data_IF_972131424468
#
_entry.id   IF_972131424468
#
_cell.length_a   1.000
_cell.length_b   1.000
_cell.length_c   1.000
_cell.angle_alpha   90.00
_cell.angle_beta   90.00
_cell.angle_gamma   90.00
#
_symmetry.space_group_name_H-M   'P 1'
#
loop_
_entity.id
_entity.type
_entity.pdbx_description
1 polymer ?
#
# COMPACT_ATOMS: atom_id res chain seq x y z
N UNK A 1 13.87 33.43 -16.94
CA UNK A 1 13.89 33.16 -15.50
C UNK A 1 12.84 31.79 -15.33
N UNK A 2 13.42 30.84 -14.90
CA UNK A 2 12.41 30.25 -15.04
C UNK A 2 12.62 29.81 -13.20
N UNK A 3 11.10 29.74 -12.32
CA UNK A 3 11.24 29.51 -10.97
C UNK A 3 10.81 28.06 -10.67
N UNK A 4 11.57 27.44 -9.95
CA UNK A 4 12.05 25.95 -9.33
C UNK A 4 10.60 26.02 -8.63
N UNK A 5 9.24 25.21 -9.28
CA UNK A 5 8.27 24.68 -7.53
C UNK A 5 8.98 23.15 -7.45
N UNK A 6 9.68 23.03 -5.66
CA UNK A 6 10.34 21.93 -5.34
C UNK A 6 8.91 20.47 -5.09
N UNK A 7 9.62 19.98 -5.34
CA UNK A 7 9.00 18.33 -4.81
C UNK A 7 9.61 18.23 -3.19
N UNK A 8 8.94 17.91 -2.58
CA UNK A 8 9.02 17.87 -1.14
C UNK A 8 8.65 15.81 -1.43
N UNK A 9 9.74 15.20 -1.78
CA UNK A 9 9.91 13.85 -1.36
C UNK A 9 10.58 13.85 -0.17
N UNK A 10 10.18 13.07 1.22
CA UNK A 10 10.62 12.60 1.90
C UNK A 10 11.42 11.56 1.59
N UNK A 11 13.06 12.13 1.61
CA UNK A 11 13.90 10.88 0.44
C UNK A 11 14.80 9.86 2.30
N UNK A 12 14.21 8.64 1.92
CA UNK A 12 14.62 7.44 2.27
C UNK A 12 15.84 7.39 1.96
N UNK A 13 17.23 8.03 2.52
CA UNK A 13 18.63 7.89 1.97
C UNK A 13 18.97 6.94 2.92
N UNK A 14 19.20 5.84 2.23
CA UNK A 14 20.22 4.51 2.55
C UNK A 14 21.80 5.02 2.11
N UNK A 15 22.52 5.32 3.54
CA UNK A 15 24.17 5.32 3.28
C UNK A 15 25.00 4.19 4.15
N UNK A 16 25.67 3.64 3.54
CA UNK A 16 26.44 1.90 3.92
C UNK A 16 26.70 2.33 5.18
N UNK A 17 27.02 1.79 6.35
CA UNK A 17 28.05 2.40 7.10
C UNK A 17 27.80 2.37 8.91
N UNK A 18 26.64 2.56 9.09
CA UNK A 18 26.21 2.60 10.37
C UNK A 18 25.47 2.14 11.14
N UNK A 19 26.02 1.05 12.10
CA UNK A 19 25.39 0.05 12.89
C UNK A 19 24.59 0.59 14.00
N UNK A 20 24.01 1.38 14.19
CA UNK A 20 23.63 2.12 15.68
C UNK A 20 22.38 2.83 15.27
N UNK A 21 21.06 2.41 14.11
CA UNK A 21 19.36 3.36 13.89
C UNK A 21 18.88 2.01 13.64
N UNK A 22 18.19 1.99 14.62
CA UNK A 22 16.59 1.53 14.62
C UNK A 22 15.96 2.18 13.70
N UNK A 23 15.24 1.72 13.14
CA UNK A 23 13.63 2.00 12.10
C UNK A 23 13.10 2.34 12.90
N UNK A 24 13.38 4.07 12.63
CA UNK A 24 12.19 4.86 13.55
C UNK A 24 11.45 5.87 12.54
N UNK A 25 10.23 5.08 12.84
CA UNK A 25 8.90 5.22 12.28
C UNK A 25 8.30 6.93 12.79
N UNK A 26 8.48 8.13 11.92
CA UNK A 26 8.60 9.35 12.40
C UNK A 26 7.16 9.57 12.36
N UNK A 27 6.07 9.01 13.24
CA UNK A 27 4.77 9.80 13.00
C UNK A 27 4.51 11.31 13.70
N UNK A 28 5.15 11.99 13.05
CA UNK A 28 4.69 13.44 12.68
C UNK A 28 3.89 14.08 11.78
N UNK A 29 2.55 13.94 12.19
CA UNK A 29 0.92 14.68 11.39
C UNK A 29 1.20 16.31 11.64
N UNK A 30 1.47 17.14 10.54
CA UNK A 30 1.46 18.33 10.94
C UNK A 30 -0.32 18.97 10.84
N UNK A 31 -0.62 19.97 11.98
CA UNK A 31 -1.99 19.94 12.36
C UNK A 31 -2.20 21.15 11.18
N UNK A 32 -3.24 21.03 10.55
CA UNK A 32 -3.43 21.71 9.51
C UNK A 32 -5.09 22.58 10.18
N UNK A 33 -4.94 23.56 9.97
CA UNK A 33 -5.62 24.86 10.50
C UNK A 33 -7.06 25.05 9.21
N UNK A 34 -8.23 25.10 9.89
CA UNK A 34 -9.28 25.15 8.92
C UNK A 34 -9.84 26.34 7.81
N UNK A 35 -9.85 26.15 6.57
CA UNK A 35 -10.35 27.32 5.94
C UNK A 35 -12.06 27.37 5.31
N UNK A 36 -12.06 28.41 5.42
CA UNK A 36 -13.69 28.93 5.22
C UNK A 36 -14.41 28.12 4.07
N UNK A 37 -15.79 27.91 4.34
CA UNK A 37 -16.90 27.28 3.32
C UNK A 37 -17.24 28.45 2.81
N UNK A 38 -17.58 28.07 1.15
CA UNK A 38 -18.77 28.60 0.60
C UNK A 38 -19.91 27.91 0.58
N UNK A 39 -21.30 28.41 0.80
CA UNK A 39 -22.41 27.60 0.76
C UNK A 39 -22.94 27.80 -0.80
N UNK A 40 -23.87 26.75 -1.65
CA UNK A 40 -24.57 26.96 -2.63
C UNK A 40 -25.86 26.00 -2.11
N UNK A 41 -27.11 26.30 -2.38
CA UNK A 41 -27.83 25.62 -3.08
C UNK A 41 -28.35 24.86 -3.45
N UNK A 42 -29.22 23.42 -2.74
CA UNK A 42 -30.03 22.64 -3.93
C UNK A 42 -31.23 23.01 -4.83
N UNK A 43 -31.82 22.67 -6.00
CA UNK A 43 -32.64 21.89 -5.89
C UNK A 43 -32.68 20.66 -6.93
N UNK A 44 -33.43 19.68 -6.77
CA UNK A 44 -34.21 18.89 -7.28
C UNK A 44 -33.60 17.40 -7.36
N UNK A 45 -34.82 16.27 -7.30
CA UNK A 45 -34.91 14.90 -7.03
C UNK A 45 -34.57 14.52 -8.81
N UNK A 46 -33.56 13.14 -8.17
CA UNK A 46 -33.53 11.90 -9.69
C UNK A 46 -33.74 11.03 -9.03
N UNK A 47 -33.95 10.15 -9.80
CA UNK A 47 -34.27 8.89 -9.73
C UNK A 47 -33.66 7.99 -8.75
N UNK A 48 -34.32 7.28 -8.16
CA UNK A 48 -33.51 6.33 -7.05
C UNK A 48 -33.06 4.99 -8.15
N UNK A 49 -31.93 5.21 -8.60
CA UNK A 49 -30.87 3.95 -8.80
C UNK A 49 -31.22 3.49 -6.97
N UNK A 50 -31.23 2.14 -7.36
CA UNK A 50 -31.14 1.06 -6.44
C UNK A 50 -29.16 0.97 -6.45
N UNK A 51 -28.80 1.67 -5.40
CA UNK A 51 -27.29 1.84 -4.90
C UNK A 51 -26.85 0.51 -4.84
N UNK A 52 -25.61 -0.45 -5.48
CA UNK A 52 -25.32 -1.39 -4.84
C UNK A 52 -24.98 -1.40 -3.45
N UNK A 53 -24.99 -2.13 -2.64
CA UNK A 53 -25.02 -2.73 -1.37
C UNK A 53 -23.83 -2.26 -0.96
N UNK A 54 -23.61 -1.07 -0.25
CA UNK A 54 -22.35 0.14 0.70
C UNK A 54 -21.32 -0.84 1.03
N UNK A 55 -20.39 -0.23 0.05
CA UNK A 55 -18.83 -0.20 0.24
C UNK A 55 -18.25 -1.15 1.35
N UNK A 56 -18.29 -2.02 1.80
CA UNK A 56 -17.62 -2.76 2.83
C UNK A 56 -16.27 -1.93 3.08
N UNK A 57 -16.23 -0.92 3.89
CA UNK A 57 -15.17 -0.24 4.49
C UNK A 57 -14.02 -0.82 5.31
N UNK A 58 -14.99 -1.32 6.19
CA UNK A 58 -14.46 -2.43 7.39
C UNK A 58 -13.60 -3.59 7.03
N UNK A 59 -13.97 -4.33 6.18
CA UNK A 59 -13.43 -5.42 5.24
C UNK A 59 -12.41 -4.98 5.03
N UNK A 60 -12.46 -4.02 4.04
CA UNK A 60 -11.58 -3.39 3.22
C UNK A 60 -10.04 -2.85 3.84
N UNK A 61 -10.40 -1.85 5.21
CA UNK A 61 -9.31 -1.33 5.58
C UNK A 61 -8.52 -2.88 6.22
N UNK A 62 -9.36 -3.62 7.29
CA UNK A 62 -9.05 -4.49 7.77
C UNK A 62 -7.92 -5.86 7.14
N UNK A 63 -8.52 -5.86 5.64
CA UNK A 63 -7.35 -6.64 4.42
C UNK A 63 -6.31 -5.73 3.83
N UNK A 64 -6.11 -3.99 4.51
CA UNK A 64 -5.15 -3.23 3.54
C UNK A 64 -4.19 -3.77 5.19
N UNK A 65 -4.36 -3.58 6.72
CA UNK A 65 -3.89 -3.49 7.81
C UNK A 65 -3.25 -4.55 7.78
N UNK A 66 -3.51 -5.60 7.27
CA UNK A 66 -2.76 -7.42 7.45
C UNK A 66 -1.45 -7.15 6.51
N UNK A 67 -1.66 -6.46 5.19
CA UNK A 67 -0.84 -6.58 4.54
C UNK A 67 0.62 -6.43 4.86
N UNK A 68 0.79 -6.08 5.59
CA UNK A 68 2.30 -5.52 6.00
C UNK A 68 3.16 -6.31 6.82
N UNK A 69 2.18 -7.40 7.76
CA UNK A 69 2.28 -8.62 8.74
C UNK A 69 2.87 -9.48 7.63
N UNK A 70 2.06 -10.15 6.31
CA UNK A 70 1.78 -10.83 5.73
C UNK A 70 3.56 -10.91 4.55
N UNK A 71 3.44 -9.81 4.10
CA UNK A 71 4.62 -9.27 3.51
C UNK A 71 6.04 -9.47 4.08
N UNK A 72 6.15 -9.30 5.30
CA UNK A 72 7.00 -9.40 6.30
C UNK A 72 7.54 -10.45 6.74
N UNK A 73 6.45 -11.72 6.86
CA UNK A 73 7.02 -12.64 6.35
C UNK A 73 7.30 -13.55 5.30
N UNK A 74 6.93 -13.05 4.15
CA UNK A 74 7.26 -13.31 2.87
C UNK A 74 8.53 -12.69 2.84
N UNK A 75 8.98 -11.78 3.45
CA UNK A 75 10.05 -11.33 2.85
C UNK A 75 11.42 -11.84 3.22
N UNK A 76 11.04 -12.24 4.91
CA UNK A 76 11.65 -13.21 5.84
C UNK A 76 12.48 -14.17 5.28
N UNK A 77 11.08 -14.68 4.53
CA UNK A 77 11.54 -16.25 3.74
C UNK A 77 12.22 -16.10 2.48
N UNK A 78 12.24 -15.14 2.35
CA UNK A 78 13.10 -14.59 0.76
C UNK A 78 14.37 -14.69 1.20
N UNK A 79 14.52 -13.93 2.48
CA UNK A 79 16.28 -13.67 3.02
C UNK A 79 16.39 -14.63 3.38
N UNK A 80 15.83 -16.12 3.85
CA UNK A 80 15.84 -16.80 4.37
C UNK A 80 16.84 -18.18 2.89
N UNK A 81 16.04 -18.10 1.79
CA UNK A 81 16.24 -18.75 0.58
C UNK A 81 18.06 -17.93 0.34
N UNK A 82 17.63 -16.58 0.21
CA UNK A 82 19.41 -16.14 -0.07
C UNK A 82 20.54 -16.20 0.71
N UNK A 83 20.51 -16.33 2.34
CA UNK A 83 21.21 -16.63 3.14
C UNK A 83 21.76 -18.00 3.67
N UNK A 84 20.66 -18.72 3.56
CA UNK A 84 20.93 -19.90 4.00
C UNK A 84 20.38 -21.10 2.84
N UNK A 85 20.20 -21.08 2.03
CA UNK A 85 19.49 -21.84 1.10
C UNK A 85 18.06 -22.84 1.39
N UNK A 86 17.57 -21.88 1.98
CA UNK A 86 16.12 -22.87 2.30
C UNK A 86 15.10 -22.95 0.99
N UNK A 87 14.05 -23.99 1.12
CA UNK A 87 12.66 -24.45 0.30
C UNK A 87 12.48 -22.48 -0.21
N UNK A 88 12.06 -22.67 -1.64
CA UNK A 88 11.57 -21.18 -1.82
C UNK A 88 10.48 -21.12 -1.66
N UNK A 89 9.80 -20.04 -1.19
CA UNK A 89 8.32 -20.37 -0.73
C UNK A 89 7.34 -20.03 -1.92
N UNK A 90 6.16 -20.17 -1.95
CA UNK A 90 5.57 -19.36 -2.38
C UNK A 90 5.39 -18.64 -3.01
N UNK A 91 5.67 -18.32 -4.44
CA UNK A 91 5.78 -16.54 -5.14
C UNK A 91 4.96 -15.98 -6.17
N UNK A 92 3.21 -16.78 -5.93
CA UNK A 92 2.93 -16.53 -6.78
C UNK A 92 1.88 -15.23 -6.18
N UNK A 93 1.81 -14.18 -6.91
CA UNK A 93 0.66 -13.46 -6.52
C UNK A 93 -0.69 -13.26 -6.05
N UNK A 94 -0.95 -14.61 -7.12
CA UNK A 94 -2.26 -14.84 -7.27
C UNK A 94 -2.61 -15.92 -5.62
N UNK A 95 -1.97 -16.47 -4.90
CA UNK A 95 -2.08 -17.68 -4.11
C UNK A 95 -1.26 -16.67 -2.84
N UNK A 96 -0.91 -15.63 -2.81
CA UNK A 96 -0.86 -15.26 -1.78
C UNK A 96 -1.79 -14.15 -0.70
N UNK A 97 -2.29 -13.92 0.57
CA UNK A 97 -3.39 -13.92 1.08
C UNK A 97 -3.92 -12.40 1.05
N UNK A 98 -2.89 -11.33 0.40
CA UNK A 98 -3.31 -10.33 -0.13
C UNK A 98 -3.94 -10.14 -1.96
N UNK A 99 -3.12 -10.89 -2.62
CA UNK A 99 -3.41 -11.20 -3.77
C UNK A 99 -5.16 -11.82 -3.79
N UNK A 100 -5.49 -13.13 -3.07
CA UNK A 100 -6.60 -13.46 -3.04
C UNK A 100 -7.68 -11.86 -2.34
N UNK A 101 -7.24 -11.19 -1.40
CA UNK A 101 -8.02 -10.41 -0.94
C UNK A 101 -8.49 -9.33 -2.37
N UNK A 102 -7.34 -9.00 -2.59
CA UNK A 102 -7.47 -7.85 -3.97
C UNK A 102 -8.23 -8.82 -5.14
N UNK A 103 -8.59 -9.77 -5.47
CA UNK A 103 -9.35 -10.69 -6.52
C UNK A 103 -10.87 -10.36 -5.87
N UNK A 104 -10.93 -10.27 -5.18
CA UNK A 104 -12.41 -10.62 -4.20
C UNK A 104 -12.90 -9.65 -3.87
N UNK A 105 -12.52 -8.16 -3.45
CA UNK A 105 -12.61 -7.29 -2.83
C UNK A 105 -12.72 -6.14 -3.95
N UNK A 106 -13.77 -4.88 -4.27
CA UNK A 106 -13.52 -4.25 -5.06
C UNK A 106 -12.95 -2.90 -4.51
N UNK A 107 -12.91 -1.93 -5.15
CA UNK A 107 -11.60 -0.61 -5.25
C UNK A 107 -13.10 -0.10 -4.25
N UNK A 108 -12.58 1.13 -3.46
CA UNK A 108 -13.70 2.19 -2.89
C UNK A 108 -13.99 3.32 -3.79
N UNK A 109 -15.36 3.13 -3.29
CA UNK A 109 -15.80 4.18 -4.91
C UNK A 109 -15.06 5.63 -4.67
N UNK A 110 -14.74 5.74 -6.24
CA UNK A 110 -13.64 6.66 -6.85
C UNK A 110 -12.36 7.03 -6.32
N UNK A 111 -11.81 5.22 -6.41
CA UNK A 111 -10.38 4.79 -5.91
C UNK A 111 -9.82 3.68 -6.66
N UNK A 112 -10.72 4.16 -8.00
CA UNK A 112 -9.89 2.60 -9.05
C UNK A 112 -8.87 2.68 -9.52
N UNK A 113 -8.71 3.93 -9.72
CA UNK A 113 -7.22 3.96 -10.33
C UNK A 113 -6.20 3.66 -9.40
N UNK A 114 -6.07 4.10 -8.32
CA UNK A 114 -5.52 4.13 -6.72
C UNK A 114 -4.92 2.48 -6.75
N UNK A 115 -6.56 1.70 -6.46
CA UNK A 115 -6.56 0.57 -6.40
C UNK A 115 -5.71 -0.36 -7.37
N UNK A 116 -6.05 0.05 -8.77
CA UNK A 116 -5.51 -0.32 -9.70
C UNK A 116 -4.10 -0.60 -9.66
N UNK A 117 -3.43 0.51 -9.36
CA UNK A 117 -2.11 1.19 -8.90
C UNK A 117 -1.50 -0.19 -7.99
N UNK A 118 -1.81 -0.26 -6.58
CA UNK A 118 -1.74 -1.09 -5.69
C UNK A 118 -1.67 -2.78 -6.39
N UNK A 119 -2.57 -2.99 -7.23
CA UNK A 119 -2.38 -4.63 -8.01
C UNK A 119 -1.17 -4.71 -9.29
N UNK A 120 -1.12 -3.33 -9.89
CA UNK A 120 0.12 -3.63 -10.75
C UNK A 120 1.39 -3.77 -9.80
N UNK A 121 1.72 -2.61 -9.02
CA UNK A 121 2.79 -2.93 -7.42
C UNK A 121 2.79 -4.37 -7.38
N UNK A 122 1.73 -4.81 -6.98
CA UNK A 122 2.19 -6.25 -6.13
C UNK A 122 2.21 -7.15 -6.85
N UNK A 123 1.85 -7.15 -8.31
CA UNK A 123 2.32 -8.07 -9.55
C UNK A 123 3.83 -8.10 -9.50
N UNK A 124 4.39 -6.69 -9.71
CA UNK A 124 5.70 -6.53 -9.82
C UNK A 124 6.99 -6.73 -8.70
N UNK A 125 6.33 -6.56 -7.23
CA UNK A 125 7.29 -6.63 -6.42
C UNK A 125 7.61 -8.46 -6.29
N UNK A 126 6.08 -9.09 -6.32
CA UNK A 126 6.11 -10.22 -6.53
C UNK A 126 7.11 -11.35 -7.33
N UNK A 127 7.37 -10.52 -9.13
CA UNK A 127 8.03 -10.88 -10.11
C UNK A 127 9.73 -10.14 -9.53
N UNK A 128 9.65 -9.37 -9.22
CA UNK A 128 11.36 -8.86 -8.60
C UNK A 128 12.18 -9.74 -7.12
N UNK A 129 10.91 -10.17 -6.59
CA UNK A 129 11.70 -11.16 -5.73
C UNK A 129 11.38 -12.79 -6.93
N UNK A 130 11.48 -12.95 -7.02
CA UNK A 130 11.37 -14.31 -8.39
C UNK A 130 12.62 -14.05 -9.54
N UNK A 131 13.19 -12.90 -9.42
CA UNK A 131 14.13 -12.78 -10.47
C UNK A 131 15.91 -12.88 -9.89
N UNK A 132 15.10 -12.26 -7.97
CA UNK A 132 15.67 -11.96 -6.88
C UNK A 132 16.73 -13.41 -6.46
N UNK A 133 15.15 -14.54 -5.99
CA UNK A 133 15.82 -15.32 -6.00
C UNK A 133 16.61 -16.51 -7.05
N UNK A 134 16.11 -16.28 -8.07
CA UNK A 134 16.56 -17.17 -9.14
C UNK A 134 18.11 -16.62 -9.72
N UNK A 135 18.25 -15.28 -9.35
CA UNK A 135 19.90 -14.53 -9.78
C UNK A 135 20.51 -15.41 -8.24
N UNK A 136 20.35 -15.81 -7.32
CA UNK A 136 21.11 -16.88 -6.41
C UNK A 136 20.99 -17.89 -6.27
N UNK A 137 20.50 -18.73 -8.01
CA UNK A 137 19.97 -20.26 -7.57
C UNK A 137 21.99 -21.19 -8.05
N UNK A 138 22.01 -21.84 -8.08
CA UNK A 138 22.93 -22.80 -8.24
C UNK A 138 23.89 -22.45 -6.71
N UNK A 139 23.78 -21.57 -5.59
CA UNK A 139 24.43 -21.20 -5.01
C UNK A 139 25.51 -19.72 -4.95
N UNK A 140 25.07 -19.37 -6.15
CA UNK A 140 25.85 -18.17 -6.02
C UNK A 140 25.12 -16.93 -4.89
N UNK A 141 25.80 -15.43 -5.00
CA UNK A 141 25.26 -14.06 -3.86
C UNK A 141 24.32 -13.69 -5.35
N UNK A 142 23.42 -13.14 -4.74
CA UNK A 142 22.11 -12.98 -5.28
C UNK A 142 23.07 -11.48 -6.07
N UNK A 143 22.27 -10.92 -7.58
CA UNK A 143 22.49 -10.14 -7.90
C UNK A 143 22.31 -8.50 -7.12
N UNK A 144 23.01 -7.75 -7.15
CA UNK A 144 22.73 -6.52 -6.10
C UNK A 144 21.50 -5.75 -7.02
N UNK A 145 21.30 -6.01 -8.32
CA UNK A 145 20.79 -4.52 -8.62
C UNK A 145 19.01 -5.52 -8.56
N UNK A 146 19.32 -6.41 -8.69
CA UNK A 146 17.65 -7.82 -8.65
C UNK A 146 17.39 -7.19 -6.99
N UNK A 147 18.28 -7.46 -6.17
CA UNK A 147 17.80 -7.14 -4.78
C UNK A 147 17.68 -5.60 -4.14
N UNK A 148 18.25 -4.40 -4.98
CA UNK A 148 17.83 -3.02 -5.01
C UNK A 148 16.32 -2.76 -6.08
N UNK A 149 16.03 -3.34 -7.01
CA UNK A 149 14.99 -3.40 -7.79
C UNK A 149 13.80 -4.17 -6.49
N UNK A 150 13.90 -5.28 -6.07
CA UNK A 150 13.21 -5.85 -5.08
C UNK A 150 12.61 -4.90 -3.98
N UNK A 151 13.61 -4.47 -3.32
CA UNK A 151 13.57 -3.60 -2.24
C UNK A 151 12.61 -2.01 -2.22
N UNK A 152 13.30 -1.51 -3.02
CA UNK A 152 12.24 -0.44 -4.04
C UNK A 152 10.92 -0.57 -4.09
N UNK A 153 10.87 -1.62 -5.11
CA UNK A 153 9.21 -1.79 -5.35
C UNK A 153 8.34 -2.30 -3.71
N UNK A 154 8.95 -3.11 -3.27
CA UNK A 154 8.82 -3.31 -1.58
C UNK A 154 7.82 -2.00 -0.94
N UNK A 155 8.87 -1.27 -1.16
CA UNK A 155 8.62 0.26 -0.28
C UNK A 155 7.66 0.70 -1.15
N UNK A 156 7.69 0.84 -2.54
CA UNK A 156 6.43 1.56 -3.24
C UNK A 156 5.30 0.89 -3.51
N UNK A 157 5.45 0.01 -2.80
CA UNK A 157 4.06 -0.92 -2.87
C UNK A 157 3.30 -0.94 -1.24
N UNK A 158 4.09 -0.42 -0.79
CA UNK A 158 3.39 -0.72 0.92
C UNK A 158 3.18 0.57 1.18
N UNK A 159 4.00 1.69 0.46
CA UNK A 159 3.53 3.19 0.75
C UNK A 159 2.49 3.24 -0.04
N UNK A 160 2.12 2.77 -1.57
CA UNK A 160 0.93 3.29 -2.16
C UNK A 160 -0.67 2.54 -1.41
N UNK A 161 -0.41 1.00 -0.57
CA UNK A 161 -1.35 0.29 -0.03
C UNK A 161 -1.81 1.60 1.60
N UNK A 162 -0.66 2.02 2.03
CA UNK A 162 -0.92 2.72 3.03
C UNK A 162 -1.82 4.38 2.80
N UNK A 163 -1.11 5.20 0.95
CA UNK A 163 -2.12 5.89 0.91
C UNK A 163 -3.75 5.44 0.63
N UNK A 164 -3.56 4.64 0.30
CA UNK A 164 -5.41 4.21 -0.06
C UNK A 164 -6.04 3.83 0.86
N UNK A 165 -5.19 3.14 2.22
CA UNK A 165 -6.07 2.64 3.43
C UNK A 165 -6.33 4.03 4.15
N UNK A 166 -5.51 5.01 4.07
CA UNK A 166 -5.97 5.94 4.79
C UNK A 166 -7.27 6.73 3.96
N UNK A 167 -7.08 6.94 2.93
CA UNK A 167 -8.19 7.49 1.81
C UNK A 167 -9.53 6.52 2.50
N UNK A 168 -9.33 5.54 2.37
CA UNK A 168 -10.94 4.93 2.75
C UNK A 168 -11.17 5.21 3.75
N UNK A 169 -10.39 4.78 4.94
CA UNK A 169 -10.58 5.74 6.04
C UNK A 169 -11.44 6.84 6.40
N UNK A 170 -10.63 7.73 5.76
CA UNK A 170 -11.51 9.13 5.64
C UNK A 170 -12.76 9.14 5.07
N UNK A 171 -12.67 8.59 4.24
CA UNK A 171 -14.45 8.09 3.37
C UNK A 171 -15.24 7.84 4.50
N UNK A 172 -14.67 6.31 4.95
CA UNK A 172 -15.33 5.53 6.18
C UNK A 172 -16.05 6.79 6.71
N UNK A 173 -15.13 7.75 7.68
CA UNK A 173 -15.61 8.84 8.53
C UNK A 173 -16.40 9.97 8.24
N UNK A 174 -16.25 10.22 7.25
CA UNK A 174 -16.99 11.15 5.64
C UNK A 174 -18.32 10.27 5.84
N UNK A 175 -18.40 9.24 5.72
CA UNK A 175 -19.98 8.53 5.20
C UNK A 175 -20.75 8.43 6.96
N UNK A 176 -19.69 8.10 7.94
CA UNK A 176 -20.50 8.11 9.15
C UNK A 176 -21.13 9.43 9.45
N UNK A 177 -20.21 10.38 9.54
CA UNK A 177 -20.66 11.61 9.45
C UNK A 177 -22.07 12.28 8.77
N UNK A 178 -22.10 11.62 7.99
CA UNK A 178 -23.32 12.42 7.13
C UNK A 178 -24.71 11.05 7.12
N UNK A 179 -24.31 10.01 8.13
CA UNK A 179 -24.97 9.34 8.22
C UNK A 179 -25.98 9.58 10.07
N UNK A 180 -24.88 10.38 10.62
CA UNK A 180 -24.79 10.56 12.45
C UNK A 180 -24.92 9.72 13.01
N UNK A 181 -24.16 8.88 12.32
CA UNK A 181 -23.58 7.46 12.77
C UNK A 181 -21.95 7.44 13.43
N UNK A 182 -21.60 7.27 14.58
CA UNK A 182 -19.47 7.06 14.91
C UNK A 182 -19.62 5.74 13.91
N UNK A 183 -18.13 6.17 13.00
CA UNK A 183 -17.56 5.13 12.43
C UNK A 183 -16.67 3.83 13.50
N UNK A 184 -17.81 2.72 13.46
CA UNK A 184 -17.61 1.68 13.47
C UNK A 184 -15.78 1.31 13.26
N UNK A 185 -15.09 0.84 14.26
CA UNK A 185 -13.93 0.44 14.14
C UNK A 185 -13.51 -0.33 15.07
#
# INVERSE_FOLDING_TARGET
MATAIGRRTAPCIWTPGDPQRRWLFVQTFPKLTPRPTPQVKSPMSASSQTLPDSFDYQAFIDGFEEVTYWHFDWYSRIMAVLLYNTPRPTLSEHECRFGRFLESHGAPPGRQGEFDKVHQLHVKMHKAADTLITSAEGGEQAEREAFDEFVELQSLFLATCFNLMRDAYSDSCELAQRQGTTPTI
#
